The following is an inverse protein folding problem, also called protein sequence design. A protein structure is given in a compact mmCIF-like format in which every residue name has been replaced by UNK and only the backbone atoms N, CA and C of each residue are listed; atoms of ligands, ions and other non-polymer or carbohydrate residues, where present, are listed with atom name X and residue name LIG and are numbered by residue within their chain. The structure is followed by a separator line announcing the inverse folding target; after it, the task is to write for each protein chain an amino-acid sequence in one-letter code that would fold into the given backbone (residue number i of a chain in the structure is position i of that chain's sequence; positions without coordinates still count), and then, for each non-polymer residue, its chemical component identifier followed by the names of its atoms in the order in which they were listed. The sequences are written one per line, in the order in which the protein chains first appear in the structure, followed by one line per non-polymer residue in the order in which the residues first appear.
data_IF_017080627530
#
_entry.id   IF_017080627530
#
_cell.length_a   1.000
_cell.length_b   1.000
_cell.length_c   1.000
_cell.angle_alpha   90.00
_cell.angle_beta   90.00
_cell.angle_gamma   90.00
#
_symmetry.space_group_name_H-M   'P 1'
#
loop_
_entity.id
_entity.type
_entity.pdbx_description
1 polymer ?
#
# COMPACT_ATOMS: atom_id res chain seq x y z
N UNK A 1 -43.00 -1.33 -37.48
CA UNK A 1 -41.89 -0.56 -36.26
C UNK A 1 -41.75 -1.45 -35.43
N UNK A 2 -40.11 -2.29 -35.02
CA UNK A 2 -39.42 -1.81 -33.72
C UNK A 2 -37.79 -1.99 -33.84
N UNK A 3 -37.36 -0.42 -33.99
CA UNK A 3 -36.06 -0.77 -34.93
C UNK A 3 -35.13 -0.34 -33.87
N UNK A 4 -35.50 0.22 -32.55
CA UNK A 4 -34.96 1.37 -31.42
C UNK A 4 -33.94 0.84 -30.24
N UNK A 5 -33.70 -0.73 -30.37
CA UNK A 5 -33.14 -1.05 -29.22
C UNK A 5 -31.81 -1.74 -29.59
N UNK A 6 -31.48 -2.12 -30.87
CA UNK A 6 -29.82 -2.34 -31.07
C UNK A 6 -29.01 -1.23 -31.15
N UNK A 7 -29.51 -0.18 -31.18
CA UNK A 7 -28.64 1.28 -31.90
C UNK A 7 -27.86 1.34 -30.90
N UNK A 8 -28.43 1.71 -29.30
CA UNK A 8 -27.78 2.34 -28.06
C UNK A 8 -26.53 1.23 -27.34
N UNK A 9 -26.86 -0.29 -27.45
CA UNK A 9 -26.62 -1.04 -26.92
C UNK A 9 -25.01 -1.09 -27.65
N UNK A 10 -24.93 -0.69 -29.29
CA UNK A 10 -23.49 -1.52 -30.07
C UNK A 10 -22.48 -0.04 -30.03
N UNK A 11 -23.39 0.97 -29.61
CA UNK A 11 -22.40 2.10 -29.38
C UNK A 11 -21.82 2.36 -28.07
N UNK A 12 -22.16 1.53 -26.88
CA UNK A 12 -21.56 1.53 -25.71
C UNK A 12 -20.44 0.73 -25.52
N UNK A 13 -20.34 -0.41 -26.14
CA UNK A 13 -19.11 -1.45 -26.06
C UNK A 13 -18.10 -0.63 -26.93
N UNK A 14 -18.05 0.36 -27.87
CA UNK A 14 -16.63 0.80 -28.44
C UNK A 14 -16.51 2.23 -27.83
N UNK A 15 -17.64 2.77 -27.40
CA UNK A 15 -17.22 3.73 -26.44
C UNK A 15 -16.40 3.36 -24.74
N UNK A 16 -17.20 2.29 -24.14
CA UNK A 16 -16.15 1.94 -22.91
C UNK A 16 -15.12 0.92 -23.45
N UNK A 17 -14.87 0.56 -24.48
CA UNK A 17 -13.46 -0.05 -24.74
C UNK A 17 -12.81 1.18 -25.23
N UNK A 18 -12.79 2.24 -25.84
CA UNK A 18 -11.93 3.51 -25.83
C UNK A 18 -11.78 4.21 -24.59
N UNK A 19 -12.48 4.50 -23.55
CA UNK A 19 -11.85 4.65 -22.52
C UNK A 19 -11.17 3.89 -21.55
N UNK A 20 -11.34 2.32 -21.64
CA UNK A 20 -10.66 1.57 -20.87
C UNK A 20 -9.29 1.12 -21.45
N UNK A 21 -9.57 1.34 -23.09
CA UNK A 21 -7.78 1.57 -23.48
C UNK A 21 -6.94 2.57 -23.55
N UNK A 22 -7.24 3.81 -23.22
CA UNK A 22 -7.29 5.04 -23.16
C UNK A 22 -7.03 5.52 -24.29
N UNK A 23 -7.80 5.39 -24.86
CA UNK A 23 -7.92 6.36 -25.97
C UNK A 23 -8.95 7.39 -26.44
N UNK A 24 -9.84 7.41 -25.01
CA UNK A 24 -10.60 8.28 -24.59
C UNK A 24 -10.02 9.58 -23.23
N UNK A 25 -10.92 11.17 -24.00
CA UNK A 25 -10.36 11.76 -22.45
C UNK A 25 -10.66 11.49 -21.50
N UNK A 26 -11.67 11.02 -20.72
CA UNK A 26 -12.53 10.22 -19.89
C UNK A 26 -11.09 9.08 -19.26
N UNK A 27 -10.10 8.67 -20.25
CA UNK A 27 -9.32 7.58 -19.49
C UNK A 27 -8.22 8.26 -18.19
N UNK A 28 -7.90 9.43 -18.73
CA UNK A 28 -7.36 9.80 -17.76
C UNK A 28 -7.83 9.91 -16.22
N UNK A 29 -9.22 9.92 -16.37
CA UNK A 29 -9.58 10.14 -14.74
C UNK A 29 -9.53 8.82 -14.35
N UNK A 30 -9.32 7.79 -14.71
CA UNK A 30 -8.94 6.22 -13.99
C UNK A 30 -8.54 6.45 -13.10
N UNK A 31 -6.74 6.53 -13.44
CA UNK A 31 -5.70 6.67 -12.46
C UNK A 31 -6.43 6.89 -11.04
N UNK A 32 -6.72 8.41 -11.04
CA UNK A 32 -7.02 9.67 -10.04
C UNK A 32 -8.53 8.59 -9.52
N UNK A 33 -9.62 7.87 -10.19
CA UNK A 33 -10.24 7.32 -9.61
C UNK A 33 -9.60 5.77 -8.86
N UNK A 34 -9.20 5.07 -9.09
CA UNK A 34 -8.34 3.93 -9.00
C UNK A 34 -7.58 4.61 -7.45
N UNK A 35 -6.60 5.57 -7.48
CA UNK A 35 -6.27 5.82 -6.29
C UNK A 35 -7.19 6.43 -5.23
N UNK A 36 -8.43 6.92 -5.41
CA UNK A 36 -9.26 7.40 -4.26
C UNK A 36 -9.98 6.32 -3.85
N UNK A 37 -10.82 5.24 -4.82
CA UNK A 37 -11.00 3.86 -4.27
C UNK A 37 -9.89 3.27 -3.47
N UNK A 38 -8.67 3.08 -3.94
CA UNK A 38 -7.63 2.64 -3.26
C UNK A 38 -7.29 3.16 -1.56
N UNK A 39 -7.10 4.64 -1.77
CA UNK A 39 -7.17 5.35 -0.36
C UNK A 39 -8.36 5.17 0.32
N UNK A 40 -9.58 5.08 -0.37
CA UNK A 40 -11.05 4.73 0.65
C UNK A 40 -11.09 3.80 1.19
N UNK A 41 -10.64 2.25 0.65
CA UNK A 41 -10.35 1.19 0.92
C UNK A 41 -9.32 0.76 2.05
N UNK A 42 -8.04 1.49 2.11
CA UNK A 42 -7.44 1.48 3.14
C UNK A 42 -7.62 2.50 4.48
N UNK A 43 -8.25 3.45 4.33
CA UNK A 43 -9.16 3.88 5.20
C UNK A 43 -10.09 3.57 6.14
N UNK A 44 -11.05 2.66 5.25
CA UNK A 44 -11.74 1.63 5.81
C UNK A 44 -11.14 0.42 6.70
N UNK A 45 -10.57 -0.23 6.28
CA UNK A 45 -9.47 -1.19 6.76
C UNK A 45 -9.13 -0.71 8.07
N UNK A 46 -8.48 0.18 8.13
CA UNK A 46 -7.79 0.95 9.46
C UNK A 46 -8.80 0.98 10.48
N UNK A 47 -9.90 1.92 9.61
CA UNK A 47 -11.20 2.12 10.73
C UNK A 47 -11.66 0.35 11.21
N UNK A 48 -11.96 -0.25 10.34
CA UNK A 48 -12.79 -0.94 10.73
C UNK A 48 -12.24 -2.58 11.35
N UNK A 49 -11.12 -2.89 11.07
CA UNK A 49 -10.77 -4.28 10.41
C UNK A 49 -9.34 -4.30 11.97
N UNK A 50 -9.52 -4.67 13.18
CA UNK A 50 -8.62 -5.24 14.17
C UNK A 50 -7.11 -5.17 13.27
N UNK A 51 -6.14 -4.57 13.80
CA UNK A 51 -4.55 -4.39 13.45
C UNK A 51 -4.18 -6.42 13.77
N UNK A 52 -3.53 -6.78 12.44
CA UNK A 52 -3.27 -7.88 12.35
C UNK A 52 -1.43 -7.78 12.12
N UNK A 53 -0.42 -8.70 13.34
CA UNK A 53 0.45 -8.41 13.53
C UNK A 53 0.87 -9.48 11.98
N UNK A 54 1.88 -8.79 11.36
CA UNK A 54 2.94 -10.01 10.51
C UNK A 54 4.20 -9.61 10.76
N UNK A 55 4.69 -8.98 10.27
CA UNK A 55 6.09 -8.50 10.56
C UNK A 55 6.28 -7.12 11.15
N UNK A 56 5.61 -6.19 11.64
CA UNK A 56 6.06 -4.95 11.98
C UNK A 56 7.26 -5.26 12.90
N UNK A 57 6.48 -5.61 13.88
CA UNK A 57 7.19 -5.57 15.39
C UNK A 57 8.84 -6.09 15.11
N UNK A 58 8.60 -7.49 14.31
CA UNK A 58 9.74 -8.19 13.79
C UNK A 58 10.97 -6.85 13.41
N UNK A 59 10.27 -6.17 11.85
CA UNK A 59 11.28 -5.19 11.57
C UNK A 59 11.68 -3.87 12.84
N UNK A 60 10.92 -3.79 13.64
CA UNK A 60 11.31 -2.35 14.44
C UNK A 60 11.89 -3.48 15.66
N UNK A 61 12.38 -4.46 15.95
CA UNK A 61 13.44 -5.63 16.77
C UNK A 61 14.76 -5.61 16.39
N UNK A 62 14.97 -5.83 14.60
CA UNK A 62 15.56 -5.92 14.10
C UNK A 62 15.86 -4.58 13.75
N UNK A 63 15.51 -3.39 13.71
CA UNK A 63 15.77 -2.19 13.44
C UNK A 63 16.46 -1.29 14.56
N UNK A 64 15.92 -2.06 15.55
CA UNK A 64 16.60 -1.41 17.31
C UNK A 64 18.21 -1.93 17.13
N UNK A 65 18.21 -2.94 16.66
CA UNK A 65 19.27 -3.59 17.02
C UNK A 65 21.06 -2.68 15.78
N UNK A 66 20.40 -2.36 14.66
CA UNK A 66 20.68 -1.73 14.37
C UNK A 66 21.19 0.15 14.92
N UNK A 67 19.67 0.57 14.79
CA UNK A 67 20.33 1.68 15.46
C UNK A 67 20.95 1.92 16.88
N UNK A 68 21.50 0.39 17.58
CA UNK A 68 22.26 0.23 18.86
C UNK A 68 23.53 0.05 18.25
N UNK A 69 23.87 0.11 16.96
CA UNK A 69 25.48 -0.11 16.30
C UNK A 69 25.84 -1.58 16.21
N UNK A 70 24.51 -2.44 15.77
CA UNK A 70 24.78 -3.85 14.98
C UNK A 70 24.92 -3.68 13.90
N UNK A 71 25.96 -3.89 12.88
CA UNK A 71 26.20 -4.34 11.56
C UNK A 71 26.34 -5.28 10.72
N UNK A 72 26.55 -6.02 12.04
CA UNK A 72 26.67 -7.76 11.53
C UNK A 72 25.23 -8.36 10.27
N UNK A 73 24.67 -8.26 9.84
CA UNK A 73 23.51 -9.02 9.63
C UNK A 73 22.88 -10.36 10.13
N UNK A 74 24.12 -10.99 9.93
CA UNK A 74 23.87 -12.50 10.74
C UNK A 74 23.36 -12.51 12.03
N UNK A 75 23.19 -11.26 12.80
CA UNK A 75 23.33 -11.66 14.27
C UNK A 75 21.77 -10.30 14.41
N UNK A 76 21.51 -9.91 13.63
CA UNK A 76 20.18 -9.16 13.37
C UNK A 76 18.89 -9.94 13.33
N UNK A 77 17.75 -10.19 14.34
CA UNK A 77 16.81 -11.17 14.87
C UNK A 77 16.01 -10.56 14.84
N UNK A 78 14.81 -10.67 14.55
CA UNK A 78 13.69 -10.30 15.21
C UNK A 78 12.43 -11.65 15.37
N UNK A 79 11.43 -11.61 15.92
CA UNK A 79 10.48 -12.43 16.60
C UNK A 79 10.22 -13.69 15.29
N UNK A 80 10.33 -12.64 14.22
CA UNK A 80 10.28 -13.74 12.52
C UNK A 80 11.46 -14.46 12.00
N UNK A 81 12.12 -14.06 13.31
CA UNK A 81 13.62 -14.66 12.39
C UNK A 81 14.43 -13.19 11.99
N UNK A 82 15.98 -13.96 11.52
CA UNK A 82 17.03 -13.11 10.63
C UNK A 82 16.32 -11.80 9.65
N UNK A 83 16.89 -10.92 9.60
CA UNK A 83 16.61 -9.73 8.74
C UNK A 83 17.53 -10.78 7.41
N UNK A 84 16.56 -10.63 6.72
CA UNK A 84 16.88 -11.50 4.79
C UNK A 84 16.74 -9.85 3.96
N UNK A 85 16.24 -8.65 4.51
CA UNK A 85 15.76 -7.70 3.44
C UNK A 85 17.34 -6.62 3.52
N UNK A 86 17.51 -6.06 2.27
CA UNK A 86 18.75 -5.46 2.05
C UNK A 86 18.96 -4.07 2.56
N UNK A 87 19.95 -3.57 2.55
CA UNK A 87 20.37 -1.96 3.71
C UNK A 87 18.83 -0.80 3.35
N UNK A 88 18.41 -1.09 2.19
CA UNK A 88 17.65 -0.07 1.66
C UNK A 88 16.24 -0.01 2.58
N UNK A 89 16.07 -1.45 2.96
CA UNK A 89 14.84 -1.80 4.20
C UNK A 89 15.54 -1.32 5.10
N UNK A 90 16.45 -1.61 5.93
CA UNK A 90 17.50 -0.92 7.29
C UNK A 90 17.35 0.59 7.33
N UNK A 91 17.53 1.29 6.33
CA UNK A 91 17.72 3.18 6.12
C UNK A 91 16.50 3.29 5.67
N UNK A 92 14.96 2.91 5.24
CA UNK A 92 13.64 2.78 5.33
C UNK A 92 13.11 3.17 6.86
N UNK A 93 13.13 1.87 7.16
CA UNK A 93 12.46 1.82 8.30
C UNK A 93 13.08 2.25 9.69
N UNK A 94 14.37 2.57 9.81
CA UNK A 94 15.27 3.46 10.64
C UNK A 94 14.45 4.92 10.28
N UNK A 95 14.21 5.37 9.41
CA UNK A 95 13.68 6.14 9.26
C UNK A 95 11.58 6.39 9.96
N UNK A 96 11.32 4.92 9.76
CA UNK A 96 9.74 4.88 10.29
C UNK A 96 9.61 4.54 11.60
N UNK A 97 10.87 3.75 12.26
CA UNK A 97 11.52 3.64 13.59
C UNK A 97 11.15 4.73 14.56
N UNK A 98 11.99 6.02 14.02
CA UNK A 98 11.80 7.48 14.72
C UNK A 98 10.63 8.35 14.34
N UNK A 99 9.84 7.78 13.41
CA UNK A 99 8.57 8.95 13.46
C UNK A 99 7.51 8.09 14.02
N UNK A 100 7.25 6.64 14.53
CA UNK A 100 6.41 5.95 14.80
C UNK A 100 6.70 5.41 16.15
N UNK A 101 7.28 6.27 17.04
CA UNK A 101 7.59 6.01 18.36
C UNK A 101 8.16 4.88 18.19
N UNK A 102 9.45 4.33 17.82
CA UNK A 102 9.89 3.47 17.51
C UNK A 102 9.20 1.73 17.21
N UNK A 103 8.45 2.23 16.18
CA UNK A 103 7.36 1.27 16.17
C UNK A 103 5.78 1.11 17.14
N UNK A 104 5.88 1.96 17.97
CA UNK A 104 4.57 1.61 19.02
C UNK A 104 3.62 2.40 18.54
N UNK A 105 3.69 3.38 17.68
CA UNK A 105 2.62 4.25 17.39
C UNK A 105 2.10 3.33 15.99
N UNK A 106 1.26 2.20 15.99
CA UNK A 106 0.73 1.46 15.30
C UNK A 106 -0.05 2.54 13.92
N UNK A 107 -1.00 3.31 14.54
CA UNK A 107 -1.87 3.87 13.80
C UNK A 107 -1.07 4.67 12.85
N UNK A 108 -0.49 5.50 13.37
CA UNK A 108 0.56 6.71 12.73
C UNK A 108 1.22 5.55 11.57
N UNK A 109 2.21 4.13 11.55
CA UNK A 109 2.51 3.59 10.80
C UNK A 109 1.40 2.80 9.63
N UNK A 110 -0.04 2.65 9.79
CA UNK A 110 -0.68 2.48 9.32
C UNK A 110 -1.36 3.72 8.13
N UNK A 111 -1.11 4.73 8.83
CA UNK A 111 -1.44 6.00 8.19
C UNK A 111 -0.72 6.50 6.81
N UNK A 112 0.60 5.72 7.37
CA UNK A 112 1.72 6.23 6.39
C UNK A 112 1.49 5.32 4.88
N UNK A 113 1.51 4.14 5.23
CA UNK A 113 1.01 3.18 4.39
C UNK A 113 -0.12 3.03 3.33
N UNK A 114 -0.97 3.42 4.21
CA UNK A 114 -1.84 3.85 3.57
C UNK A 114 -2.42 5.10 2.81
N UNK A 115 -1.11 6.03 2.55
CA UNK A 115 -0.75 7.95 2.01
C UNK A 115 -0.74 7.21 0.31
#
# INVERSE_FOLDING_TARGET
MPESASGTLSQGVPFLRNILNGRHALSKLIPIALWLVDALGCGLIIWKIPYTEIDWVAYMQQISQFVSGERDYTKMVGDTGPLVYPAAHVYTYTGLYYITDKGTNILLAQQIFAA
#
